data_IF_324281565480
#
_entry.id   IF_324281565480
#
_cell.length_a   1.000
_cell.length_b   1.000
_cell.length_c   1.000
_cell.angle_alpha   90.00
_cell.angle_beta   90.00
_cell.angle_gamma   90.00
#
_symmetry.space_group_name_H-M   'P 1'
#
loop_
_entity.id
_entity.type
_entity.pdbx_description
1 polymer ?
#
# COMPACT_ATOMS: atom_id res chain seq x y z
N UNK A 1 -33.28 8.74 -22.01
CA UNK A 1 -33.37 7.03 -21.65
C UNK A 1 -32.27 6.74 -20.98
N UNK A 2 -32.59 6.33 -19.87
CA UNK A 2 -32.52 5.51 -18.11
C UNK A 2 -31.47 4.43 -18.68
N UNK A 3 -30.36 4.35 -18.80
CA UNK A 3 -29.26 3.25 -19.36
C UNK A 3 -30.15 2.09 -18.67
N UNK A 4 -30.31 0.86 -19.61
CA UNK A 4 -30.74 -0.56 -19.08
C UNK A 4 -29.43 -1.01 -18.55
N UNK A 5 -29.49 -1.44 -17.01
CA UNK A 5 -29.52 -2.63 -16.45
C UNK A 5 -27.62 -2.59 -15.77
N UNK A 6 -28.21 -1.66 -14.78
CA UNK A 6 -27.05 -2.05 -13.58
C UNK A 6 -26.90 -3.31 -13.47
N UNK A 7 -26.12 -3.90 -13.46
CA UNK A 7 -25.47 -4.92 -12.56
C UNK A 7 -26.29 -5.20 -11.01
N UNK A 8 -27.46 -5.48 -11.13
CA UNK A 8 -27.92 -5.70 -9.69
C UNK A 8 -27.42 -5.14 -8.49
N UNK A 9 -27.39 -3.83 -7.76
CA UNK A 9 -26.11 -3.27 -6.72
C UNK A 9 -26.07 -4.34 -5.95
N UNK A 10 -27.23 -5.00 -5.60
CA UNK A 10 -27.49 -6.42 -4.68
C UNK A 10 -26.38 -7.59 -5.10
N UNK A 11 -26.46 -7.92 -6.55
CA UNK A 11 -25.76 -8.92 -6.88
C UNK A 11 -24.00 -8.52 -6.69
N UNK A 12 -23.60 -6.98 -7.06
CA UNK A 12 -22.34 -6.94 -6.74
C UNK A 12 -22.31 -6.68 -5.62
N UNK A 13 -22.60 -5.93 -4.35
CA UNK A 13 -22.61 -6.31 -2.83
C UNK A 13 -22.42 -7.26 -2.47
N UNK A 14 -23.13 -8.56 -3.16
CA UNK A 14 -23.72 -10.42 -2.63
C UNK A 14 -21.51 -10.45 -3.14
N UNK A 15 -21.12 -10.38 -4.53
CA UNK A 15 -19.96 -10.93 -5.02
C UNK A 15 -18.14 -10.04 -4.43
N UNK A 16 -18.81 -9.00 -3.76
CA UNK A 16 -17.95 -8.15 -2.74
C UNK A 16 -17.74 -8.92 -1.29
N UNK A 17 -19.46 -9.39 -0.87
CA UNK A 17 -19.07 -9.89 0.40
C UNK A 17 -18.90 -11.29 0.15
N UNK A 18 -18.75 -12.77 -0.78
CA UNK A 18 -18.55 -13.11 -0.49
C UNK A 18 -16.57 -13.46 -1.04
N UNK A 19 -16.08 -12.30 -1.58
CA UNK A 19 -14.66 -12.01 -1.75
C UNK A 19 -14.03 -11.78 -0.27
N UNK A 20 -15.00 -10.76 0.36
CA UNK A 20 -14.25 -10.88 1.95
C UNK A 20 -14.56 -12.04 2.97
N UNK A 21 -15.91 -13.13 2.67
CA UNK A 21 -15.86 -14.48 3.07
C UNK A 21 -14.98 -15.03 3.05
N UNK A 22 -14.38 -15.49 1.46
CA UNK A 22 -13.59 -15.91 1.14
C UNK A 22 -12.01 -16.19 2.32
N UNK A 23 -11.53 -13.90 1.84
CA UNK A 23 -10.41 -14.15 2.61
C UNK A 23 -10.57 -14.29 4.12
N UNK A 24 -11.39 -14.45 4.60
CA UNK A 24 -12.33 -14.59 6.20
C UNK A 24 -11.78 -16.16 6.31
N UNK A 25 -12.16 -17.14 5.54
CA UNK A 25 -12.06 -18.43 5.37
C UNK A 25 -10.34 -19.23 4.92
N UNK A 26 -9.82 -18.43 4.65
CA UNK A 26 -8.40 -18.30 4.20
C UNK A 26 -7.55 -17.93 5.39
N UNK A 27 -7.92 -16.69 5.85
CA UNK A 27 -7.18 -16.58 7.38
C UNK A 27 -7.45 -17.28 8.62
N UNK A 28 -8.91 -17.88 8.68
CA UNK A 28 -9.23 -18.56 9.44
C UNK A 28 -8.50 -20.17 9.41
N UNK A 29 -8.21 -20.52 8.30
CA UNK A 29 -7.15 -21.69 8.11
C UNK A 29 -5.94 -21.19 8.31
N UNK A 30 -5.62 -20.25 7.87
CA UNK A 30 -3.66 -19.95 8.25
C UNK A 30 -4.15 -19.55 9.92
N UNK A 31 -5.15 -19.19 10.49
CA UNK A 31 -4.64 -18.90 11.63
C UNK A 31 -4.65 -20.38 12.29
N UNK A 32 -5.12 -21.54 12.57
CA UNK A 32 -5.21 -22.61 12.40
C UNK A 32 -4.13 -23.15 12.28
N UNK A 33 -3.44 -23.45 11.32
CA UNK A 33 -2.12 -23.62 10.98
C UNK A 33 -1.17 -23.19 11.14
N UNK A 34 -1.26 -21.58 12.08
CA UNK A 34 0.06 -21.12 12.85
C UNK A 34 -0.11 -21.24 14.02
N UNK A 35 -1.33 -21.36 14.74
CA UNK A 35 -1.39 -21.51 16.29
C UNK A 35 -0.71 -22.26 16.52
N UNK A 36 -0.02 -21.76 18.16
CA UNK A 36 1.10 -22.33 18.35
C UNK A 36 2.88 -22.73 17.99
N UNK A 37 2.82 -22.16 16.69
CA UNK A 37 4.08 -21.75 16.09
C UNK A 37 4.29 -20.22 16.61
N UNK A 38 6.06 -20.67 16.75
CA UNK A 38 7.03 -19.09 17.45
C UNK A 38 6.31 -18.11 16.06
N UNK A 39 6.47 -16.88 16.97
CA UNK A 39 6.44 -15.68 16.01
C UNK A 39 7.65 -14.85 15.45
N UNK A 40 7.49 -14.32 14.54
CA UNK A 40 8.81 -13.46 13.61
C UNK A 40 9.13 -12.94 15.01
N UNK A 41 10.72 -12.94 14.77
CA UNK A 41 11.27 -11.74 15.60
C UNK A 41 11.49 -9.83 16.39
N UNK A 42 10.17 -9.81 15.05
CA UNK A 42 9.77 -8.69 15.94
C UNK A 42 8.35 -8.07 16.87
N UNK A 43 7.56 -9.17 16.92
CA UNK A 43 6.53 -9.65 17.34
C UNK A 43 6.71 -9.37 19.41
N UNK A 44 7.40 -10.34 19.43
CA UNK A 44 7.58 -9.98 20.97
C UNK A 44 8.00 -8.67 21.46
N UNK A 45 8.45 -7.57 20.80
CA UNK A 45 8.76 -6.58 21.29
C UNK A 45 7.69 -5.48 21.07
N UNK A 46 6.73 -5.85 20.02
CA UNK A 46 5.46 -5.24 19.79
C UNK A 46 4.17 -5.61 20.98
N UNK A 47 4.46 -6.90 21.54
CA UNK A 47 3.64 -7.31 22.37
C UNK A 47 4.01 -6.77 24.07
N UNK A 48 5.31 -6.50 24.26
CA UNK A 48 6.08 -6.04 25.13
C UNK A 48 5.67 -5.01 25.28
N UNK A 49 5.93 -4.15 24.34
CA UNK A 49 5.24 -2.54 23.96
C UNK A 49 4.10 -2.15 24.36
N UNK A 50 2.83 -3.10 23.88
CA UNK A 50 1.65 -3.29 24.26
C UNK A 50 1.24 -2.98 25.45
N UNK A 51 1.79 -4.10 25.96
CA UNK A 51 1.25 -4.85 27.61
C UNK A 51 2.41 -3.25 28.99
N UNK A 52 3.42 -3.19 28.25
CA UNK A 52 4.13 -1.77 29.14
C UNK A 52 3.29 -0.46 28.66
N UNK A 53 2.76 -0.09 27.59
CA UNK A 53 1.98 1.18 27.57
C UNK A 53 0.94 1.32 28.13
N UNK A 54 1.20 2.78 28.39
CA UNK A 54 0.02 3.32 29.70
C UNK A 54 -0.61 4.36 29.09
N UNK A 55 -0.11 4.61 27.47
CA UNK A 55 -1.35 5.56 27.13
C UNK A 55 -0.88 5.54 25.47
N UNK A 56 -1.36 6.48 24.20
CA UNK A 56 -1.59 6.08 22.71
C UNK A 56 -0.10 6.18 22.37
N UNK A 57 0.85 6.76 22.67
CA UNK A 57 2.30 7.16 22.19
C UNK A 57 3.44 6.73 23.07
N UNK A 58 3.04 5.79 24.43
CA UNK A 58 3.71 5.38 25.16
C UNK A 58 4.44 4.14 24.20
N UNK A 59 4.77 3.85 22.90
CA UNK A 59 5.29 2.77 22.48
C UNK A 59 6.61 2.03 22.30
N UNK A 60 7.46 3.01 23.70
CA UNK A 60 8.79 2.05 23.46
C UNK A 60 9.86 3.15 21.74
N UNK A 61 10.50 1.57 21.50
CA UNK A 61 10.84 1.94 20.55
C UNK A 61 10.35 1.87 18.91
N UNK A 62 9.14 1.34 19.58
CA UNK A 62 8.28 1.09 18.16
C UNK A 62 7.11 2.27 17.90
N UNK A 63 6.38 2.22 16.87
CA UNK A 63 5.63 3.17 16.11
C UNK A 63 3.71 2.90 16.81
N UNK A 64 3.46 4.04 17.34
CA UNK A 64 1.98 3.95 18.73
C UNK A 64 1.33 3.19 17.79
N UNK A 65 0.87 3.39 16.39
CA UNK A 65 -0.75 2.48 16.09
C UNK A 65 -0.79 1.45 16.20
N UNK A 66 0.33 0.78 15.57
CA UNK A 66 -0.22 -0.79 15.77
C UNK A 66 -0.36 -1.56 17.20
N UNK A 67 0.71 -1.02 17.68
CA UNK A 67 1.03 -0.72 19.43
C UNK A 67 -0.18 -0.29 20.23
N UNK A 68 -0.96 0.16 19.93
CA UNK A 68 -2.65 0.56 20.29
C UNK A 68 -3.11 -0.64 19.65
N UNK A 69 -3.08 -0.95 18.71
CA UNK A 69 -4.10 -2.04 18.25
C UNK A 69 -3.70 -3.28 19.08
N UNK A 70 -2.65 -3.82 19.39
CA UNK A 70 -2.34 -4.96 20.09
C UNK A 70 -2.71 -4.97 21.05
N UNK A 71 -2.52 -3.58 22.44
CA UNK A 71 -3.27 -3.46 23.06
C UNK A 71 -4.37 -3.70 23.33
N UNK A 72 -5.48 -3.35 22.86
CA UNK A 72 -6.63 -3.01 22.78
C UNK A 72 -7.11 -4.74 22.59
N UNK A 73 -6.47 -5.22 21.39
CA UNK A 73 -6.81 -7.02 21.42
C UNK A 73 -6.41 -7.72 22.76
N UNK A 74 -5.59 -7.44 23.21
CA UNK A 74 -4.59 -7.93 24.57
C UNK A 74 -5.77 -7.98 26.00
N UNK A 75 -6.51 -6.88 25.36
CA UNK A 75 -7.71 -6.19 26.64
C UNK A 75 -9.00 -7.12 26.57
N UNK A 76 -8.69 -7.62 25.37
CA UNK A 76 -10.30 -8.91 24.94
C UNK A 76 -10.14 -9.95 24.77
N UNK A 77 -8.78 -10.57 24.73
CA UNK A 77 -8.49 -11.96 24.71
C UNK A 77 -7.55 -12.36 25.37
N UNK A 78 -7.50 -13.13 26.59
CA UNK A 78 -6.51 -13.87 27.14
C UNK A 78 -5.53 -14.04 27.08
N UNK A 79 -5.83 -14.88 26.07
CA UNK A 79 -4.47 -15.76 25.14
C UNK A 79 -3.91 -14.60 24.69
N UNK A 80 -2.45 -14.52 24.64
CA UNK A 80 -1.65 -13.65 24.11
C UNK A 80 -1.93 -13.92 22.49
N UNK A 81 -0.55 -14.93 22.27
CA UNK A 81 -1.09 -15.84 20.72
C UNK A 81 -2.38 -14.86 19.65
N UNK A 82 -3.27 -15.62 20.70
CA UNK A 82 -4.58 -15.30 19.91
C UNK A 82 -4.88 -14.02 20.19
N UNK A 83 -4.91 -13.51 20.76
CA UNK A 83 -5.28 -12.04 20.69
C UNK A 83 -4.18 -11.15 19.40
N UNK A 84 -2.84 -11.18 19.74
CA UNK A 84 -2.38 -10.56 18.27
C UNK A 84 -2.48 -11.24 16.85
N UNK A 85 -2.73 -12.66 16.70
CA UNK A 85 -3.43 -13.24 15.57
C UNK A 85 -4.68 -12.59 15.42
N UNK A 86 -5.90 -12.45 16.45
CA UNK A 86 -7.10 -11.42 16.18
C UNK A 86 -7.00 -10.49 15.35
N UNK A 87 -6.30 -9.69 16.20
CA UNK A 87 -5.83 -8.29 15.47
C UNK A 87 -5.12 -8.44 14.16
N UNK A 88 -4.21 -9.28 13.72
CA UNK A 88 -3.67 -9.17 12.35
C UNK A 88 -4.78 -9.42 11.41
N UNK A 89 -6.13 -10.57 11.66
CA UNK A 89 -6.90 -10.80 11.19
C UNK A 89 -7.61 -9.60 10.47
N UNK A 90 -8.14 -8.92 11.50
CA UNK A 90 -8.73 -7.75 11.15
C UNK A 90 -8.38 -6.83 10.35
N UNK A 91 -6.78 -6.41 10.83
CA UNK A 91 -5.90 -5.43 9.99
C UNK A 91 -6.06 -6.39 8.35
N UNK A 92 -6.24 -7.08 8.26
CA UNK A 92 -6.08 -7.80 6.56
C UNK A 92 -7.20 -7.83 5.77
N UNK A 93 -8.42 -7.65 6.72
CA UNK A 93 -9.59 -7.51 6.50
C UNK A 93 -9.91 -5.69 6.24
N UNK A 94 -9.27 -5.44 6.72
CA UNK A 94 -9.30 -3.59 6.55
C UNK A 94 -8.59 -3.52 5.75
N UNK A 95 -7.31 -4.31 5.24
CA UNK A 95 -6.30 -3.99 3.68
C UNK A 95 -7.30 -4.47 3.04
N UNK A 96 -8.42 -5.30 2.78
CA UNK A 96 -8.77 -5.61 1.78
C UNK A 96 -9.70 -4.97 1.35
N UNK A 97 -10.74 -4.03 2.44
CA UNK A 97 -11.53 -2.64 2.37
C UNK A 97 -10.85 -1.54 2.08
N UNK A 98 -9.55 -1.55 2.22
CA UNK A 98 -8.45 -0.67 1.78
C UNK A 98 -8.38 -0.45 0.39
N UNK A 99 -7.88 -1.60 -0.45
CA UNK A 99 -7.92 -2.28 -1.87
C UNK A 99 -9.15 -1.92 -2.21
N UNK A 100 -10.06 -2.55 -2.33
CA UNK A 100 -11.79 -2.44 -2.57
C UNK A 100 -12.07 -1.08 -2.80
N UNK A 101 -12.07 0.13 -2.05
CA UNK A 101 -12.20 1.42 -1.56
C UNK A 101 -11.20 2.13 -2.51
N UNK A 102 -9.89 2.20 -2.86
CA UNK A 102 -9.22 2.48 -3.37
C UNK A 102 -8.94 2.27 -4.87
N UNK A 103 -9.16 1.11 -5.56
CA UNK A 103 -9.49 0.23 -6.53
C UNK A 103 -10.63 1.25 -7.11
N UNK A 104 -12.18 1.29 -6.14
CA UNK A 104 -13.42 1.55 -6.70
C UNK A 104 -13.45 2.92 -7.19
N UNK A 105 -12.83 3.91 -6.99
CA UNK A 105 -12.46 5.06 -6.77
C UNK A 105 -11.45 5.64 -8.00
N UNK A 106 -10.60 4.80 -8.14
CA UNK A 106 -9.71 5.43 -9.37
C UNK A 106 -9.94 4.22 -10.77
N UNK A 107 -10.36 3.21 -10.44
CA UNK A 107 -10.23 2.39 -11.78
C UNK A 107 -11.68 1.62 -11.73
N UNK A 108 -12.83 2.12 -10.97
CA UNK A 108 -14.03 1.74 -11.28
C UNK A 108 -14.51 0.20 -10.72
N UNK A 109 -16.22 -0.22 -10.88
CA UNK A 109 -16.29 -1.11 -9.89
C UNK A 109 -15.98 -2.23 -10.15
N UNK A 110 -15.75 -2.37 -11.20
CA UNK A 110 -15.67 -4.21 -11.54
C UNK A 110 -13.83 -4.41 -10.98
N UNK A 111 -12.87 -3.10 -11.49
CA UNK A 111 -11.66 -3.33 -11.59
C UNK A 111 -11.64 -4.07 -9.83
N UNK A 112 -12.10 -3.11 -8.90
CA UNK A 112 -12.39 -3.06 -7.50
C UNK A 112 -12.51 -4.46 -7.19
N UNK A 113 -13.66 -5.24 -8.05
CA UNK A 113 -14.33 -6.44 -7.81
C UNK A 113 -13.31 -7.55 -7.69
N UNK A 114 -12.15 -7.65 -9.09
CA UNK A 114 -11.21 -8.43 -9.59
C UNK A 114 -10.14 -8.64 -8.64
N UNK A 115 -9.81 -7.38 -8.49
CA UNK A 115 -8.81 -7.02 -7.41
C UNK A 115 -8.94 -7.50 -6.10
N UNK A 116 -10.08 -7.45 -5.70
CA UNK A 116 -10.15 -7.99 -4.19
C UNK A 116 -10.18 -9.36 -3.88
N UNK A 117 -10.72 -10.21 -5.45
CA UNK A 117 -11.00 -11.69 -5.02
C UNK A 117 -9.40 -12.00 -5.32
N UNK A 118 -8.54 -11.50 -6.02
CA UNK A 118 -7.50 -11.92 -6.30
C UNK A 118 -6.28 -11.32 -5.07
N UNK A 119 -6.69 -10.52 -4.02
CA UNK A 119 -6.32 -10.17 -2.74
C UNK A 119 -7.18 -11.33 -1.84
N UNK A 120 -8.04 -11.73 -2.10
CA UNK A 120 -8.77 -12.84 -1.34
C UNK A 120 -8.03 -14.05 -0.91
N UNK A 121 -7.03 -14.19 -2.15
CA UNK A 121 -5.83 -15.82 -2.55
C UNK A 121 -4.79 -15.52 -2.40
N UNK A 122 -4.45 -13.89 -2.02
CA UNK A 122 -3.16 -14.00 -1.80
C UNK A 122 -2.38 -14.74 -0.63
N UNK A 123 -1.52 -15.79 -0.57
CA UNK A 123 -0.90 -16.41 -0.23
C UNK A 123 -0.16 -15.62 0.74
N UNK A 124 0.60 -14.58 0.56
CA UNK A 124 1.63 -12.88 1.29
C UNK A 124 0.45 -12.62 2.15
N UNK A 125 -0.25 -12.12 1.53
CA UNK A 125 -1.59 -11.72 2.67
C UNK A 125 -2.02 -12.31 4.03
N UNK A 126 -2.57 -13.97 3.30
CA UNK A 126 -3.44 -14.81 4.10
C UNK A 126 -1.70 -15.14 5.34
N UNK A 127 -0.31 -15.07 5.11
CA UNK A 127 0.49 -15.46 5.75
C UNK A 127 0.39 -14.03 6.62
N UNK A 128 0.98 -13.10 6.18
CA UNK A 128 1.55 -11.77 7.01
C UNK A 128 -0.17 -11.35 8.12
N UNK A 129 -1.26 -11.65 7.46
CA UNK A 129 -2.61 -11.13 7.88
C UNK A 129 -2.71 -12.37 9.61
N UNK A 130 -1.87 -13.26 9.95
CA UNK A 130 -2.34 -14.33 11.00
C UNK A 130 -0.94 -14.29 11.62
N UNK A 131 0.61 -13.15 11.23
CA UNK A 131 1.40 -13.29 11.71
C UNK A 131 1.99 -12.24 13.02
N UNK A 132 0.76 -11.79 13.35
CA UNK A 132 1.26 -10.50 14.41
C UNK A 132 2.33 -9.27 13.52
N UNK A 133 2.51 -8.89 12.25
CA UNK A 133 2.63 -8.24 11.85
C UNK A 133 1.80 -6.62 11.59
N UNK A 134 2.31 -5.58 11.27
CA UNK A 134 2.05 -4.41 10.93
C UNK A 134 1.80 -4.21 9.66
N UNK A 135 2.14 -5.30 8.65
CA UNK A 135 2.07 -5.15 6.99
C UNK A 135 0.87 -5.17 7.07
N UNK A 136 -0.24 -5.82 7.11
CA UNK A 136 -1.51 -5.45 6.77
C UNK A 136 -2.07 -4.44 7.06
N UNK A 137 -2.30 -3.76 8.30
CA UNK A 137 -2.38 -2.33 8.64
C UNK A 137 -2.07 -1.39 7.82
N UNK A 138 -0.55 -0.68 7.73
CA UNK A 138 -0.13 -0.19 7.39
C UNK A 138 -0.76 -0.19 5.69
N UNK A 139 -0.71 -1.32 4.72
CA UNK A 139 -1.02 -1.30 3.61
C UNK A 139 -2.78 -0.92 3.73
N UNK A 140 -3.67 -1.28 4.83
CA UNK A 140 -4.79 -0.88 4.23
C UNK A 140 -5.03 0.86 4.63
N UNK A 141 -4.31 1.09 5.24
CA UNK A 141 -4.37 2.69 5.59
C UNK A 141 -4.05 3.41 4.60
N UNK A 142 -2.44 2.83 4.07
CA UNK A 142 -2.38 3.31 2.51
C UNK A 142 -3.10 3.80 1.65
N UNK A 143 -3.92 2.83 1.35
CA UNK A 143 -4.60 2.10 0.34
C UNK A 143 -6.19 3.18 0.64
N UNK A 144 -6.89 3.06 1.67
CA UNK A 144 -7.65 4.00 2.06
C UNK A 144 -7.26 5.83 2.36
N UNK A 145 -5.95 6.10 2.00
CA UNK A 145 -5.69 6.92 2.28
C UNK A 145 -5.61 7.97 1.01
N UNK A 146 -5.03 6.92 0.08
CA UNK A 146 -5.34 7.08 -1.58
C UNK A 146 -6.29 7.14 -1.95
N UNK A 147 -7.47 6.26 -1.54
CA UNK A 147 -8.93 6.29 -2.16
C UNK A 147 -9.57 7.31 -1.39
N UNK A 148 -9.14 7.93 -0.33
CA UNK A 148 -9.64 9.13 0.72
C UNK A 148 -9.29 10.45 -0.44
N UNK A 149 -8.14 10.60 -1.06
CA UNK A 149 -7.52 11.43 -1.43
C UNK A 149 -8.19 11.65 -3.23
N UNK A 150 -8.57 10.92 -3.62
CA UNK A 150 -8.92 10.24 -5.05
C UNK A 150 -10.34 11.25 -4.85
N UNK A 151 -11.13 10.53 -4.03
CA UNK A 151 -12.66 10.77 -3.38
C UNK A 151 -12.62 11.90 -3.22
N UNK A 152 -11.86 12.96 -2.36
CA UNK A 152 -12.00 13.89 -2.39
C UNK A 152 -12.07 15.00 -3.06
N UNK A 153 -10.61 14.34 -3.79
CA UNK A 153 -10.41 15.30 -5.73
C UNK A 153 -11.56 15.02 -6.49
N UNK A 154 -12.22 14.46 -6.42
CA UNK A 154 -13.89 14.09 -7.36
C UNK A 154 -14.56 15.16 -6.98
N UNK A 155 -14.76 15.74 -6.03
CA UNK A 155 -15.98 15.95 -5.49
C UNK A 155 -15.83 17.96 -5.81
N UNK A 156 -16.25 18.53 -6.55
CA UNK A 156 -16.70 20.03 -6.72
C UNK A 156 -16.74 20.94 -5.39
N UNK A 157 -17.46 20.40 -4.59
CA UNK A 157 -17.75 21.04 -2.95
C UNK A 157 -17.27 20.36 -2.24
N UNK A 158 -16.42 21.61 -1.54
CA UNK A 158 -15.34 20.71 -0.08
C UNK A 158 -16.36 20.66 1.15
N UNK A 159 -16.41 19.64 1.70
CA UNK A 159 -16.82 19.54 3.05
C UNK A 159 -15.20 19.35 4.01
N UNK A 160 -15.03 20.42 4.66
CA UNK A 160 -13.31 20.55 5.82
C UNK A 160 -14.02 18.96 6.47
N UNK A 161 -14.37 18.25 6.63
CA UNK A 161 -14.34 16.80 7.38
C UNK A 161 -13.54 15.93 6.72
N UNK A 162 -13.86 15.83 5.04
CA UNK A 162 -12.85 14.99 4.23
C UNK A 162 -11.79 15.31 3.95
N UNK A 163 -11.35 16.59 4.46
CA UNK A 163 -9.84 16.90 4.40
C UNK A 163 -8.90 16.49 5.93
N UNK A 164 -10.01 16.54 6.80
CA UNK A 164 -9.57 16.03 7.81
C UNK A 164 -9.70 14.81 7.79
N UNK A 165 -10.49 14.06 7.26
CA UNK A 165 -10.52 12.81 7.17
C UNK A 165 -9.12 12.20 6.69
N UNK A 166 -8.64 12.68 5.48
CA UNK A 166 -7.88 12.17 4.48
C UNK A 166 -6.19 12.42 5.58
N UNK A 167 -6.37 13.63 6.65
CA UNK A 167 -5.45 14.21 7.24
C UNK A 167 -5.25 13.00 8.12
N UNK A 168 -6.39 12.49 9.03
CA UNK A 168 -6.00 11.66 10.31
C UNK A 168 -5.86 9.99 9.87
N UNK A 169 -6.34 9.86 8.18
CA UNK A 169 -5.41 8.43 7.50
C UNK A 169 -3.98 8.79 7.37
N UNK A 170 -3.85 9.81 7.26
CA UNK A 170 -2.33 10.20 6.50
C UNK A 170 -1.56 10.04 7.83
N UNK A 171 -1.82 10.70 9.32
CA UNK A 171 -1.10 10.36 10.58
C UNK A 171 -1.19 9.25 11.23
N UNK A 172 -2.15 8.16 11.21
CA UNK A 172 -2.03 6.89 11.61
C UNK A 172 -1.37 6.02 10.52
N UNK A 173 -1.02 6.54 9.07
CA UNK A 173 -0.31 5.87 8.46
C UNK A 173 1.63 5.93 8.76
N UNK A 174 2.02 7.18 9.19
CA UNK A 174 3.19 7.37 9.45
C UNK A 174 3.23 6.88 11.08
N UNK A 175 2.10 7.10 11.73
CA UNK A 175 2.17 6.76 13.39
C UNK A 175 2.27 4.67 13.16
N UNK A 176 2.15 4.24 11.88
CA UNK A 176 2.22 2.82 11.62
C UNK A 176 3.31 2.56 11.07
N UNK A 177 4.35 3.33 10.54
CA UNK A 177 5.69 3.47 10.29
C UNK A 177 6.05 4.78 9.70
N UNK A 178 7.36 5.20 10.60
CA UNK A 178 7.37 6.85 10.02
C UNK A 178 8.04 6.88 8.97
N UNK A 179 8.14 6.21 7.87
CA UNK A 179 9.20 6.42 6.92
C UNK A 179 7.74 6.60 5.37
N UNK A 180 6.40 6.35 6.34
CA UNK A 180 5.35 6.68 4.91
C UNK A 180 5.03 8.63 5.10
N UNK A 181 5.95 8.84 6.07
CA UNK A 181 5.89 10.56 5.66
C UNK A 181 6.22 11.24 4.29
N UNK A 182 7.38 10.29 3.96
CA UNK A 182 7.75 10.57 2.62
C UNK A 182 6.82 10.08 1.54
N UNK A 183 5.68 8.91 1.73
CA UNK A 183 4.48 9.10 0.89
C UNK A 183 3.59 9.78 1.12
N UNK A 184 2.78 10.33 2.01
CA UNK A 184 1.92 11.43 2.60
C UNK A 184 2.23 12.55 1.86
N UNK A 185 3.45 13.17 2.12
CA UNK A 185 4.04 14.61 1.84
C UNK A 185 4.33 13.87 -0.18
N UNK A 186 5.24 13.21 -0.50
CA UNK A 186 5.28 13.22 -2.06
C UNK A 186 3.98 13.11 -2.53
N UNK A 187 3.21 12.13 -1.81
CA UNK A 187 1.84 12.00 -2.39
C UNK A 187 0.89 13.12 -2.76
N UNK A 188 0.76 14.31 -1.74
CA UNK A 188 0.13 15.76 -1.85
C UNK A 188 0.71 16.47 -2.92
N UNK A 189 2.37 16.10 -3.00
CA UNK A 189 3.11 17.21 -3.82
C UNK A 189 2.63 17.04 -5.21
N UNK A 190 2.74 15.32 -5.24
CA UNK A 190 2.31 14.83 -7.05
C UNK A 190 0.79 15.47 -7.25
N UNK A 191 0.40 15.33 -6.55
CA UNK A 191 -1.86 15.72 -6.40
C UNK A 191 -1.45 17.14 -7.32
N UNK A 192 -0.87 18.11 -6.41
CA UNK A 192 -0.75 19.58 -6.54
C UNK A 192 -0.13 20.23 -7.63
N UNK A 193 1.28 18.98 -7.96
CA UNK A 193 1.73 19.27 -9.13
C UNK A 193 0.97 18.81 -10.40
N UNK A 194 -0.01 17.50 -10.34
CA UNK A 194 -1.24 17.28 -11.66
C UNK A 194 -2.30 18.55 -11.59
N UNK A 195 -2.62 19.19 -10.22
CA UNK A 195 -3.52 19.84 -10.52
C UNK A 195 -2.78 21.29 -11.45
N UNK A 196 -2.19 21.77 -10.69
CA UNK A 196 -0.96 22.96 -11.64
C UNK A 196 -1.12 22.62 -12.72
N UNK A 197 -0.98 21.57 -13.56
CA UNK A 197 -0.50 21.18 -15.00
C UNK A 197 -2.10 21.18 -15.49
N UNK A 198 -2.67 20.39 -14.93
CA UNK A 198 -4.08 20.26 -15.61
C UNK A 198 -5.15 20.91 -15.28
N UNK A 199 -4.87 21.33 -14.00
CA UNK A 199 -6.61 22.02 -13.83
C UNK A 199 -5.85 23.53 -12.78
N UNK A 200 -5.35 24.65 -13.04
CA UNK A 200 -5.36 25.55 -12.52
C UNK A 200 -6.33 25.86 -10.96
N UNK A 201 -7.63 26.04 -11.72
CA UNK A 201 -8.37 26.87 -11.03
C UNK A 201 -8.45 25.94 -9.73
N UNK A 202 -8.22 24.52 -10.16
CA UNK A 202 -8.52 23.50 -8.96
C UNK A 202 -7.33 23.81 -7.79
N UNK A 203 -6.60 24.10 -8.03
CA UNK A 203 -4.54 24.26 -7.36
C UNK A 203 -5.23 25.28 -6.34
N UNK A 204 -5.96 26.64 -5.87
CA UNK A 204 -5.90 26.90 -4.98
C UNK A 204 -7.21 26.40 -4.21
N UNK A 205 -7.62 25.68 -4.48
CA UNK A 205 -8.90 25.16 -3.49
C UNK A 205 -8.15 23.94 -2.80
N UNK A 206 -7.25 22.88 -3.89
CA UNK A 206 -6.36 22.00 -3.31
C UNK A 206 -5.87 22.35 -2.40
N UNK A 207 -4.90 23.84 -2.39
CA UNK A 207 -3.81 24.02 -1.42
C UNK A 207 -4.45 24.18 0.07
N UNK A 208 -5.38 24.87 0.30
CA UNK A 208 -6.27 24.59 1.46
C UNK A 208 -6.30 23.40 1.96
N UNK A 209 -6.69 22.55 1.28
CA UNK A 209 -6.90 21.01 1.88
C UNK A 209 -6.02 20.45 1.87
N UNK A 210 -5.00 20.31 1.29
CA UNK A 210 -3.29 19.74 1.54
C UNK A 210 -2.92 20.81 2.82
N UNK A 211 -3.26 21.97 3.10
CA UNK A 211 -2.55 22.26 4.25
C UNK A 211 -2.96 22.00 5.36
N UNK A 212 -4.98 21.80 5.59
CA UNK A 212 -5.87 20.92 6.48
C UNK A 212 -5.05 19.89 6.93
N UNK A 213 -5.01 18.88 5.61
CA UNK A 213 -4.58 17.60 5.39
C UNK A 213 -3.47 17.36 6.29
N UNK A 214 -2.63 17.71 5.91
CA UNK A 214 -0.89 17.94 6.46
C UNK A 214 -0.86 18.47 8.04
N UNK A 215 -1.89 20.01 8.22
CA UNK A 215 -1.90 20.26 9.90
C UNK A 215 -2.88 19.01 10.25
N UNK A 216 -3.09 18.28 10.28
CA UNK A 216 -4.00 17.44 10.86
C UNK A 216 -3.03 16.18 10.55
N UNK A 217 -2.46 15.44 10.11
CA UNK A 217 -1.12 14.77 10.43
C UNK A 217 -0.45 15.21 11.13
N UNK A 218 0.08 16.39 11.22
CA UNK A 218 1.20 16.71 11.67
C UNK A 218 0.68 17.03 13.32
N UNK A 219 -0.77 17.19 13.57
CA UNK A 219 -1.15 17.41 14.94
C UNK A 219 -1.13 15.99 15.56
N UNK A 220 -1.59 14.54 15.25
CA UNK A 220 -1.16 13.61 15.36
C UNK A 220 0.30 13.22 15.31
N UNK A 221 1.03 13.76 14.89
CA UNK A 221 2.38 13.37 14.77
C UNK A 221 3.17 13.69 15.77
N UNK A 222 2.64 15.28 16.35
CA UNK A 222 3.49 16.07 17.03
C UNK A 222 3.87 15.35 18.52
N UNK A 223 2.76 14.77 19.38
CA UNK A 223 3.12 14.07 20.19
C UNK A 223 4.05 13.33 20.23
N UNK A 224 4.15 11.92 19.51
CA UNK A 224 5.22 11.41 18.69
C UNK A 224 6.88 12.14 18.71
N UNK A 225 6.92 12.93 18.15
CA UNK A 225 8.14 13.51 17.79
C UNK A 225 8.71 14.22 19.10
N UNK A 226 7.64 14.58 19.72
CA UNK A 226 7.89 15.37 20.73
C UNK A 226 8.55 14.19 22.27
N UNK A 227 8.21 13.04 22.34
CA UNK A 227 8.33 11.94 23.07
C UNK A 227 9.30 10.97 23.06
N UNK A 228 9.05 10.97 21.15
CA UNK A 228 10.54 10.09 20.67
C UNK A 228 11.59 11.02 20.42
N UNK A 229 12.82 10.66 20.91
CA UNK A 229 13.35 11.23 20.38
C UNK A 229 13.90 10.57 18.79
N UNK A 230 14.82 10.66 17.75
CA UNK A 230 14.59 10.11 16.70
C UNK A 230 15.22 8.65 16.33
N UNK A 231 15.65 7.99 17.47
CA UNK A 231 16.34 6.81 17.38
C UNK A 231 15.80 5.57 16.11
N UNK A 232 14.74 5.69 16.05
CA UNK A 232 14.09 4.29 15.45
C UNK A 232 14.30 4.49 13.72
N UNK A 233 14.17 6.05 13.20
CA UNK A 233 14.56 6.00 12.02
C UNK A 233 16.26 5.70 11.69
N UNK A 234 17.05 6.46 12.52
CA UNK A 234 18.45 6.26 12.40
C UNK A 234 18.61 4.92 12.56
N UNK A 235 18.21 4.28 13.52
CA UNK A 235 18.51 3.10 14.01
C UNK A 235 18.09 1.81 12.81
N UNK A 236 17.08 1.76 12.14
CA UNK A 236 16.68 1.55 10.64
C UNK A 236 17.81 1.77 9.48
N UNK A 237 18.08 2.89 9.63
CA UNK A 237 19.36 3.42 8.77
C UNK A 237 20.52 2.62 8.71
N UNK A 238 20.74 2.44 10.17
CA UNK A 238 22.45 1.38 10.60
C UNK A 238 21.93 0.14 10.40
N UNK A 239 20.75 -0.16 10.47
CA UNK A 239 20.55 -2.00 10.56
C UNK A 239 20.95 -2.06 8.76
N UNK A 240 20.47 -1.13 7.80
CA UNK A 240 20.67 -1.40 6.61
C UNK A 240 22.23 -1.33 5.98
N UNK A 241 22.55 -0.11 6.43
CA UNK A 241 24.06 0.03 6.36
C UNK A 241 24.89 -0.99 7.23
N UNK A 242 24.46 -1.36 8.21
CA UNK A 242 25.34 -2.37 8.48
C UNK A 242 25.23 -4.01 7.75
N UNK A 243 24.06 -4.44 7.68
CA UNK A 243 23.31 -5.51 6.41
C UNK A 243 24.73 -5.25 5.24
N UNK A 244 24.51 -4.02 4.80
CA UNK A 244 25.25 -3.68 3.41
C UNK A 244 27.16 -3.75 3.54
N UNK A 245 27.44 -3.24 4.46
CA UNK A 245 28.82 -3.01 5.02
C UNK A 245 29.54 -4.44 5.65
N UNK A 246 28.44 -4.84 6.66
CA UNK A 246 29.23 -6.03 7.33
C UNK A 246 28.69 -7.48 7.16
N UNK A 247 27.33 -7.80 6.06
CA UNK A 247 26.90 -8.77 6.18
C UNK A 247 25.69 -9.21 6.88
N UNK A 248 25.83 -8.53 8.71
CA UNK A 248 25.01 -9.03 9.59
C UNK A 248 24.61 -7.44 9.83
N UNK A 249 23.58 -7.73 10.40
CA UNK A 249 22.57 -6.42 10.97
C UNK A 249 23.00 -6.34 12.44
N UNK A 250 23.44 -7.32 13.08
CA UNK A 250 23.69 -7.36 14.86
C UNK A 250 24.95 -6.10 15.23
N UNK A 251 25.71 -5.23 13.52
CA UNK A 251 26.72 -4.63 13.84
C UNK A 251 26.10 -3.32 14.33
N UNK A 252 25.13 -3.12 14.04
CA UNK A 252 24.03 -1.47 14.55
C UNK A 252 25.13 -1.22 16.21
N UNK A 253 24.97 -1.85 16.82
CA UNK A 253 25.58 -1.33 17.85
C UNK A 253 27.21 -0.99 17.87
N UNK A 254 27.82 -1.13 16.68
CA UNK A 254 29.60 -0.91 16.28
C UNK A 254 29.64 0.34 16.31
N UNK A 255 28.64 0.78 14.87
CA UNK A 255 28.91 1.97 13.85
C UNK A 255 28.39 3.17 15.10
N UNK A 256 28.54 4.68 14.73
CA UNK A 256 27.71 5.74 15.07
C UNK A 256 26.55 6.07 14.48
N UNK A 257 25.45 6.08 14.91
CA UNK A 257 24.32 6.76 14.15
C UNK A 257 24.52 7.07 12.60
N UNK A 258 24.08 7.04 11.59
CA UNK A 258 24.09 8.10 10.31
C UNK A 258 22.65 8.06 10.20
N UNK A 259 22.78 9.39 9.33
CA UNK A 259 21.40 9.95 8.84
C UNK A 259 20.94 9.17 7.35
N UNK A 260 19.48 9.73 6.93
CA UNK A 260 19.39 8.76 5.49
C UNK A 260 20.22 9.34 4.56
N UNK A 261 20.53 10.61 4.19
CA UNK A 261 21.26 11.44 3.76
C UNK A 261 22.64 11.04 3.49
N UNK A 262 23.24 11.02 4.65
CA UNK A 262 24.69 10.18 4.99
C UNK A 262 25.18 8.79 4.36
N UNK A 263 23.91 8.13 4.76
CA UNK A 263 23.64 6.73 4.35
C UNK A 263 23.94 6.97 2.55
N UNK A 264 23.02 7.52 1.92
CA UNK A 264 22.51 7.73 0.47
C UNK A 264 23.47 8.13 -0.29
N UNK A 265 24.14 9.39 0.07
CA UNK A 265 24.94 10.35 -0.36
C UNK A 265 26.29 10.39 -0.03
N UNK A 266 26.35 10.05 0.84
CA UNK A 266 28.19 9.98 1.78
C UNK A 266 29.08 8.43 1.41
N UNK A 267 27.74 7.39 2.26
CA UNK A 267 28.49 6.29 1.98
C UNK A 267 28.39 5.77 0.83
N UNK A 268 27.78 6.64 -0.32
CA UNK A 268 27.67 5.87 -1.94
C UNK A 268 27.67 6.95 -2.82
N UNK A 269 28.24 6.66 -3.79
CA UNK A 269 28.47 7.90 -4.93
C UNK A 269 27.36 7.96 -5.59
N UNK A 270 26.82 8.91 -6.24
CA UNK A 270 25.52 9.10 -6.78
C UNK A 270 25.52 7.85 -7.91
N UNK A 271 26.43 8.13 -8.45
CA UNK A 271 26.22 6.48 -9.75
C UNK A 271 25.77 5.49 -9.23
N UNK A 272 26.72 4.82 -8.25
CA UNK A 272 26.25 3.78 -7.61
C UNK A 272 24.27 3.58 -6.51
N UNK A 273 24.20 4.97 -6.42
CA UNK A 273 22.85 5.25 -5.82
C UNK A 273 22.04 4.75 -7.08
N UNK A 274 21.92 5.69 -8.08
CA UNK A 274 21.37 5.52 -9.27
C UNK A 274 21.57 4.19 -10.21
N UNK A 275 22.54 3.42 -9.96
CA UNK A 275 22.98 2.12 -10.42
C UNK A 275 21.77 0.68 -9.75
N UNK A 276 21.71 1.35 -8.31
CA UNK A 276 21.16 0.09 -6.95
C UNK A 276 19.93 0.61 -7.53
N UNK A 277 19.54 1.97 -7.62
CA UNK A 277 18.12 2.30 -7.77
C UNK A 277 17.54 0.89 -9.02
N UNK A 278 18.37 2.07 -10.03
CA UNK A 278 17.82 1.07 -11.65
C UNK A 278 17.71 -0.21 -11.38
N UNK A 279 18.38 -0.92 -10.98
CA UNK A 279 18.60 -1.86 -11.15
C UNK A 279 17.95 -2.81 -10.31
N UNK A 280 17.35 -2.37 -8.82
CA UNK A 280 16.72 -2.88 -8.30
C UNK A 280 15.19 -2.74 -9.20
N UNK A 281 14.89 -1.75 -9.04
CA UNK A 281 13.41 -1.36 -10.18
C UNK A 281 13.23 -2.30 -11.08
N UNK A 282 14.23 -2.33 -11.79
CA UNK A 282 13.96 -3.73 -12.99
C UNK A 282 13.86 -5.20 -12.53
N UNK A 283 15.01 -4.93 -11.75
CA UNK A 283 14.74 -7.16 -11.25
C UNK A 283 13.26 -7.36 -9.97
N UNK A 284 12.85 -5.92 -9.46
CA UNK A 284 11.66 -5.98 -8.94
C UNK A 284 10.30 -7.07 -9.32
N UNK A 285 10.25 -6.94 -10.57
CA UNK A 285 8.92 -7.51 -11.02
C UNK A 285 9.52 -9.22 -11.02
N UNK A 286 10.90 -9.14 -11.56
CA UNK A 286 11.32 -10.64 -11.68
C UNK A 286 11.41 -11.39 -10.30
N UNK A 287 12.28 -10.71 -9.50
CA UNK A 287 12.75 -11.47 -8.22
C UNK A 287 11.33 -11.89 -6.92
N UNK A 288 10.68 -10.16 -7.18
CA UNK A 288 9.46 -10.24 -6.39
C UNK A 288 8.02 -10.62 -6.59
N UNK A 289 7.58 -10.06 -7.49
CA UNK A 289 6.39 -10.64 -8.26
C UNK A 289 6.29 -11.53 -8.94
N UNK A 290 7.45 -12.43 -9.19
CA UNK A 290 7.32 -13.76 -9.72
C UNK A 290 6.90 -14.59 -8.51
N UNK A 291 7.25 -14.08 -7.27
CA UNK A 291 6.72 -14.87 -5.80
C UNK A 291 5.35 -15.38 -5.86
N UNK A 292 4.82 -14.40 -6.12
CA UNK A 292 3.40 -14.12 -6.16
C UNK A 292 2.53 -15.35 -6.87
N UNK A 293 2.76 -15.26 -8.42
CA UNK A 293 2.08 -16.42 -9.43
C UNK A 293 3.51 -16.79 -9.78
N UNK A 294 4.01 -18.26 -9.19
CA UNK A 294 4.94 -18.87 -9.64
C UNK A 294 5.02 -19.52 -11.29
N UNK A 295 6.22 -19.62 -12.00
CA UNK A 295 6.06 -19.81 -13.10
C UNK A 295 6.08 -18.46 -14.33
N UNK A 296 5.24 -17.37 -14.28
CA UNK A 296 5.74 -16.21 -15.32
C UNK A 296 6.21 -14.96 -14.88
N UNK A 297 7.70 -15.16 -14.50
CA UNK A 297 8.68 -14.15 -14.74
C UNK A 297 7.95 -12.80 -15.92
N UNK A 298 8.31 -13.48 -17.32
CA UNK A 298 8.07 -12.37 -18.25
C UNK A 298 7.09 -12.05 -18.33
N UNK A 299 5.76 -12.35 -18.41
CA UNK A 299 4.32 -12.06 -18.50
C UNK A 299 4.37 -10.77 -17.24
N UNK A 300 5.48 -10.71 -15.92
CA UNK A 300 5.42 -9.84 -15.16
C UNK A 300 6.14 -8.63 -15.65
N UNK A 301 7.18 -8.54 -16.33
CA UNK A 301 7.80 -7.45 -17.01
C UNK A 301 6.56 -7.09 -18.23
N UNK A 302 6.04 -8.05 -18.54
CA UNK A 302 5.33 -7.51 -19.92
C UNK A 302 3.97 -6.19 -18.93
N UNK A 303 3.07 -6.70 -17.71
CA UNK A 303 1.82 -6.10 -17.03
C UNK A 303 3.01 -5.04 -16.66
N UNK A 304 4.21 -5.41 -15.53
CA UNK A 304 4.96 -3.92 -15.49
C UNK A 304 4.66 -2.50 -17.06
N UNK A 305 5.88 -3.26 -17.85
CA UNK A 305 5.82 -2.17 -19.01
C UNK A 305 4.18 -1.82 -19.22
N UNK A 306 3.07 -2.42 -19.42
CA UNK A 306 1.71 -2.33 -19.58
C UNK A 306 1.65 -1.45 -18.65
N UNK A 307 1.62 -1.91 -17.49
CA UNK A 307 1.19 -0.74 -16.38
C UNK A 307 1.88 1.07 -16.59
N UNK A 308 2.96 0.78 -17.16
CA UNK A 308 3.64 2.27 -17.62
C UNK A 308 2.65 3.15 -18.50
N UNK A 309 2.31 2.42 -19.53
CA UNK A 309 1.91 2.41 -21.12
C UNK A 309 0.40 2.85 -20.56
N UNK A 310 -0.22 2.14 -20.22
CA UNK A 310 -1.51 2.56 -19.30
C UNK A 310 -1.66 4.05 -18.28
N UNK A 311 -0.77 4.10 -17.77
CA UNK A 311 -0.80 4.91 -16.56
C UNK A 311 -0.74 6.46 -17.85
N UNK A 312 0.02 6.21 -18.74
CA UNK A 312 0.05 7.62 -19.82
C UNK A 312 -1.25 7.57 -20.64
N UNK A 313 -1.63 6.35 -20.76
CA UNK A 313 -2.46 6.30 -21.61
C UNK A 313 -4.31 6.74 -20.83
N UNK A 314 -4.26 6.10 -19.79
CA UNK A 314 -5.65 5.97 -19.07
C UNK A 314 -5.67 7.25 -18.30
N UNK A 315 -4.34 8.27 -18.46
CA UNK A 315 -4.39 9.49 -17.60
C UNK A 315 -4.37 8.90 -15.64
N UNK A 316 -3.92 7.37 -15.52
CA UNK A 316 -3.86 7.44 -13.89
C UNK A 316 -2.24 7.56 -13.37
N UNK A 317 -1.78 8.89 -13.68
CA UNK A 317 -0.93 9.38 -13.61
C UNK A 317 -0.67 9.55 -11.71
N UNK A 318 -1.28 10.17 -10.93
CA UNK A 318 -1.41 9.86 -10.10
C UNK A 318 -0.80 8.70 -9.18
N UNK A 319 -2.12 8.03 -9.51
CA UNK A 319 -2.10 6.26 -8.52
C UNK A 319 -0.83 5.28 -9.00
N UNK A 320 -0.25 5.38 -10.71
CA UNK A 320 0.96 5.02 -10.98
C UNK A 320 2.24 5.91 -10.42
N UNK A 321 2.51 7.46 -9.74
CA UNK A 321 3.54 7.82 -9.81
C UNK A 321 3.16 7.66 -7.89
N UNK A 322 2.07 7.64 -7.01
CA UNK A 322 2.23 7.14 -5.91
C UNK A 322 3.09 5.30 -5.74
N UNK A 323 1.89 4.81 -6.78
CA UNK A 323 2.70 3.47 -6.54
C UNK A 323 4.48 3.20 -6.88
N UNK A 324 4.97 4.25 -7.53
CA UNK A 324 6.16 4.26 -7.55
C UNK A 324 6.89 4.97 -6.71
N UNK A 325 6.01 5.95 -6.29
CA UNK A 325 6.41 6.81 -4.57
C UNK A 325 6.88 5.77 -3.30
N UNK A 326 5.76 4.51 -3.58
CA UNK A 326 6.16 3.60 -2.41
C UNK A 326 6.79 2.44 -2.32
N UNK A 327 7.65 2.40 -4.07
CA UNK A 327 8.58 1.80 -4.24
C UNK A 327 10.07 1.88 -3.47
N UNK A 328 9.92 3.46 -3.89
CA UNK A 328 11.05 4.23 -3.13
C UNK A 328 12.32 3.91 -1.67
N UNK A 329 11.30 3.91 -0.83
CA UNK A 329 11.88 2.90 0.47
C UNK A 329 12.37 1.22 0.13
N UNK A 330 11.88 0.51 -0.56
CA UNK A 330 12.30 -0.39 -0.44
C UNK A 330 13.35 -0.40 -2.18
N UNK A 331 13.18 -0.22 -2.40
CA UNK A 331 14.23 0.03 -3.86
C UNK A 331 15.36 0.09 -3.65
N UNK A 332 15.80 1.28 -2.61
CA UNK A 332 17.47 1.17 -2.14
C UNK A 332 17.61 0.08 -0.83
N UNK A 333 17.03 -0.86 -0.62
CA UNK A 333 17.18 -1.87 -0.05
C UNK A 333 16.95 -3.14 -0.69
N UNK A 334 16.03 -3.11 -1.63
CA UNK A 334 16.14 -4.68 -2.00
C UNK A 334 17.20 -5.40 -2.78
N UNK A 335 18.01 -5.05 -2.79
CA UNK A 335 19.19 -5.99 -2.87
C UNK A 335 20.19 -6.23 -1.53
N UNK A 336 19.71 -6.30 -0.28
CA UNK A 336 20.15 -5.92 1.23
C UNK A 336 19.53 -7.91 1.42
N UNK A 337 19.98 -8.54 1.53
CA UNK A 337 19.69 -10.28 1.92
C UNK A 337 19.57 -10.03 3.67
N UNK A 338 18.38 -9.66 3.83
CA UNK A 338 17.45 -9.46 5.00
C UNK A 338 17.46 -11.07 5.99
N UNK A 339 17.71 -12.14 5.37
CA UNK A 339 17.38 -13.48 5.75
C UNK A 339 18.70 -14.15 5.68
N UNK A 340 19.40 -14.37 7.21
CA UNK A 340 20.38 -15.17 6.97
C UNK A 340 20.52 -16.91 5.92
N UNK A 341 21.19 -17.03 5.41
CA UNK A 341 20.68 -18.97 4.56
C UNK A 341 19.72 -17.85 2.89
N UNK A 342 20.14 -16.72 2.72
CA UNK A 342 19.71 -16.47 1.40
C UNK A 342 18.57 -16.81 -0.13
N UNK A 343 17.52 -16.16 1.25
CA UNK A 343 16.35 -16.30 0.22
C UNK A 343 15.27 -15.14 0.81
N UNK A 344 16.01 -13.43 0.70
CA UNK A 344 15.51 -12.39 -0.12
C UNK A 344 14.68 -11.58 0.96
N UNK A 345 14.42 -10.46 0.43
CA UNK A 345 13.84 -9.37 1.03
C UNK A 345 12.80 -9.70 1.64
N UNK A 346 12.55 -8.80 2.78
CA UNK A 346 11.35 -9.50 3.57
C UNK A 346 9.95 -8.56 3.19
N UNK A 347 9.21 -10.02 2.39
CA UNK A 347 8.00 -9.97 1.78
C UNK A 347 6.83 -8.91 2.12
N UNK A 348 7.31 -8.59 3.48
CA UNK A 348 6.57 -7.37 4.30
C UNK A 348 6.63 -5.91 3.60
N UNK A 349 7.57 -5.96 2.85
CA UNK A 349 7.93 -4.99 2.24
C UNK A 349 6.85 -4.75 0.64
N UNK A 350 7.03 -6.09 -0.23
CA UNK A 350 6.37 -6.15 -1.11
C UNK A 350 4.83 -6.25 -0.98
N UNK A 351 4.19 -6.68 -0.32
CA UNK A 351 2.89 -6.61 0.37
C UNK A 351 1.93 -4.95 -0.30
N UNK A 352 2.59 -3.85 0.55
CA UNK A 352 2.11 -2.65 0.10
C UNK A 352 2.24 -2.30 -1.27
N UNK A 353 3.43 -2.89 -1.90
CA UNK A 353 3.58 -2.21 -3.14
C UNK A 353 2.23 -3.24 -4.16
N UNK A 354 2.26 -4.44 -4.17
CA UNK A 354 1.51 -5.67 -4.92
C UNK A 354 -0.01 -5.32 -4.67
N UNK A 355 -0.41 -5.04 -3.63
CA UNK A 355 -1.68 -4.38 -3.12
C UNK A 355 -1.72 -2.98 -4.66
N UNK A 356 -0.75 -2.06 -4.05
CA UNK A 356 -1.20 -0.60 -4.92
C UNK A 356 -1.23 -1.07 -6.44
N UNK A 357 -0.30 -2.14 -6.92
CA UNK A 357 -0.04 -2.43 -8.32
C UNK A 357 -1.10 -3.21 -8.65
N UNK A 358 -2.09 -4.19 -8.06
CA UNK A 358 -2.97 -5.38 -8.44
C UNK A 358 -3.88 -4.52 -9.06
N UNK A 359 -4.87 -3.34 -8.36
CA UNK A 359 -5.33 -2.84 -9.26
C UNK A 359 -5.17 -2.14 -10.86
N UNK A 360 -4.10 -1.61 -11.04
CA UNK A 360 -3.29 -1.43 -12.11
C UNK A 360 -2.96 -2.19 -12.95
N UNK A 361 -2.86 -3.32 -12.95
CA UNK A 361 -3.01 -4.33 -13.54
C UNK A 361 -3.54 -4.75 -14.19
N UNK A 362 -4.93 -5.20 -12.89
CA UNK A 362 -6.53 -5.49 -13.50
C UNK A 362 -6.86 -4.59 -14.74
N UNK A 363 -6.94 -3.45 -14.32
CA UNK A 363 -7.05 -2.08 -14.97
C UNK A 363 -6.61 -2.24 -16.24
N UNK A 364 -5.11 -2.62 -16.60
CA UNK A 364 -4.45 -2.86 -17.37
C UNK A 364 -4.94 -3.75 -18.47
N UNK A 365 -5.02 -5.00 -18.06
CA UNK A 365 -5.26 -6.39 -18.75
C UNK A 365 -6.65 -6.54 -19.32
N UNK A 366 -8.02 -5.75 -18.32
CA UNK A 366 -8.94 -5.42 -18.93
C UNK A 366 -8.94 -4.74 -20.10
N UNK A 367 -8.36 -3.63 -19.91
CA UNK A 367 -8.36 -2.85 -21.10
C UNK A 367 -7.98 -3.15 -22.29
N UNK A 368 -6.52 -3.69 -21.97
CA UNK A 368 -6.14 -4.86 -23.71
C UNK A 368 -7.12 -5.82 -24.00
N UNK A 369 -7.86 -6.14 -23.65
CA UNK A 369 -8.48 -7.12 -23.64
C UNK A 369 -9.58 -6.45 -23.90
N UNK A 370 -10.18 -5.44 -23.89
CA UNK A 370 -11.43 -4.46 -24.53
C UNK A 370 -10.64 -4.10 -25.75
N UNK A 371 -9.62 -4.04 -25.86
CA UNK A 371 -9.06 -3.14 -27.07
C UNK A 371 -9.02 -4.52 -28.52
N UNK A 372 -8.53 -5.36 -28.10
CA UNK A 372 -8.14 -6.89 -28.26
C UNK A 372 -9.87 -7.39 -29.16
N UNK A 373 -10.89 -7.24 -28.41
CA UNK A 373 -12.37 -7.67 -28.32
C UNK A 373 -12.74 -6.70 -29.64
N UNK A 374 -12.93 -5.02 -29.46
CA UNK A 374 -12.77 -4.59 -30.68
C UNK A 374 -12.21 -4.20 -31.81
N UNK A 375 -10.70 -4.95 -31.78
CA UNK A 375 -10.08 -5.13 -32.84
C UNK A 375 -11.01 -6.04 -33.84
N UNK A 376 -11.06 -7.12 -33.23
CA UNK A 376 -11.60 -8.54 -33.33
C UNK A 376 -13.07 -8.79 -34.36
N UNK A 377 -14.02 -8.17 -33.58
CA UNK A 377 -15.05 -7.77 -33.37
C UNK A 377 -15.89 -6.32 -34.34
N UNK A 378 -14.59 -5.74 -34.43
CA UNK A 378 -14.90 -4.18 -34.78
C UNK A 378 -15.35 -4.08 -36.58
N UNK A 379 -15.29 -5.65 -36.80
CA UNK A 379 -15.33 -5.38 -38.70
C UNK A 379 -16.91 -6.01 -38.68
N UNK A 380 -17.77 -5.87 -37.34
CA UNK A 380 -19.23 -5.82 -37.37
C UNK A 380 -19.48 -4.92 -36.96
N UNK A 381 -20.46 -4.09 -38.43
CA UNK A 381 -20.93 -3.08 -38.21
C UNK A 381 -22.38 -3.07 -36.50
N UNK A 382 -22.29 -4.44 -36.13
CA UNK A 382 -23.50 -4.68 -34.99
C UNK A 382 -22.44 -4.23 -33.55
N UNK A 383 -21.39 -4.70 -33.28
CA UNK A 383 -20.44 -4.83 -32.14
C UNK A 383 -19.88 -3.58 -31.80
N UNK A 384 -19.72 -2.49 -32.94
CA UNK A 384 -18.90 -1.42 -32.56
C UNK A 384 -19.37 -0.68 -31.31
N UNK A 385 -20.53 -0.43 -31.66
CA UNK A 385 -21.65 0.74 -30.53
C UNK A 385 -21.22 -0.28 -29.72
N UNK A 386 -21.67 -1.15 -29.32
CA UNK A 386 -21.51 -2.37 -27.95
C UNK A 386 -20.38 -2.21 -26.69
N UNK A 387 -19.46 -2.41 -27.94
CA UNK A 387 -17.77 -2.00 -26.96
C UNK A 387 -17.59 -0.73 -27.22
N UNK A 388 -18.12 0.43 -27.58
CA UNK A 388 -17.84 1.27 -27.65
C UNK A 388 -18.94 1.65 -25.86
N UNK A 389 -19.84 1.50 -25.92
CA UNK A 389 -20.62 1.89 -24.57
C UNK A 389 -20.03 0.98 -23.39
N UNK A 390 -19.29 -0.19 -23.76
CA UNK A 390 -18.83 -1.34 -22.54
C UNK A 390 -17.43 -0.32 -22.06
N UNK A 391 -16.33 0.16 -23.08
CA UNK A 391 -15.45 1.27 -22.87
C UNK A 391 -15.93 2.46 -22.06
N UNK A 392 -17.30 3.23 -22.44
CA UNK A 392 -18.15 4.05 -21.72
C UNK A 392 -17.77 3.65 -20.50
N UNK A 393 -18.75 2.17 -20.18
CA UNK A 393 -19.78 1.58 -19.22
C UNK A 393 -18.59 1.32 -18.11
N UNK A 394 -16.95 1.05 -18.38
CA UNK A 394 -16.18 1.05 -17.57
C UNK A 394 -15.93 1.95 -16.31
N UNK A 395 -16.87 3.05 -16.48
CA UNK A 395 -16.54 3.94 -15.68
C UNK A 395 -15.09 4.45 -15.30
N UNK A 396 -14.16 4.21 -15.84
CA UNK A 396 -12.98 4.84 -15.46
C UNK A 396 -13.31 6.02 -15.94
N UNK A 397 -13.40 6.79 -14.69
CA UNK A 397 -13.85 8.09 -14.62
C UNK A 397 -12.79 9.01 -15.06
N UNK A 398 -12.30 8.94 -16.24
CA UNK A 398 -11.26 9.73 -16.32
C UNK A 398 -11.39 11.02 -15.63
N UNK A 399 -10.46 11.36 -15.17
CA UNK A 399 -10.04 13.01 -14.00
C UNK A 399 -10.00 13.70 -15.07
N UNK A 400 -11.38 14.15 -15.63
CA UNK A 400 -11.53 15.70 -16.60
C UNK A 400 -11.68 16.92 -15.29
#
# INVERSE_FOLDING_TARGET
MSPPNAFPKIAYGLLVGAAFLLLFQELGVAFEANFGTDFNQDIPEFVEGALGSTYFYDSGLREPFHVFCLKIGLGIVENQEQAVRLVTVAQSLFCAFGLWFFARVFFGSTVALLSLWLLAINPVLIFYGVSGMRAPIYTGLLLTFLGALGWEGSRQTTKIWGAIGVGVMGGLLVLTRRYALAIVVGTLILNGLGLYFWNKERLRAWTKKAAMMMGTALLLLLPDVVLHETPAFRDNINFFRNLEFHGHAGAFRESPPVSFFHYVFVDHSLSEVVTIVGTNIMNFPQDYLGYFFRGYGFAWVLVWVATLLAAFHLRFFLATAVAWLSLAPIVFVLHLDQVPFGKGVENRLVLQTFALFLPVVVATVFHLFGLALYKILGDHERLGPMINDWIERLDIKTLR
#
